data_IF_606962780475
#
_entry.id   IF_606962780475
#
_cell.length_a   1.000
_cell.length_b   1.000
_cell.length_c   1.000
_cell.angle_alpha   90.00
_cell.angle_beta   90.00
_cell.angle_gamma   90.00
#
_symmetry.space_group_name_H-M   'P 1'
#
loop_
_entity.id
_entity.type
_entity.pdbx_description
1 polymer ?
#
# COMPACT_ATOMS: atom_id res chain seq x y z
N UNK A 1 -7.30 6.83 63.41
CA UNK A 1 -5.83 7.88 64.37
C UNK A 1 -5.68 9.20 63.24
N UNK A 2 -5.29 10.38 63.36
CA UNK A 2 -5.27 11.64 62.49
C UNK A 2 -5.83 11.56 61.43
N UNK A 3 -6.74 13.07 61.42
CA UNK A 3 -6.33 14.10 61.60
C UNK A 3 -6.03 14.71 60.17
N UNK A 4 -7.13 15.53 59.67
CA UNK A 4 -7.46 17.06 59.68
C UNK A 4 -6.23 17.89 59.27
N UNK A 5 -6.38 18.90 57.94
CA UNK A 5 -5.83 20.24 57.97
C UNK A 5 -5.68 20.53 56.58
N UNK A 6 -6.66 21.28 55.78
CA UNK A 6 -6.59 22.77 55.37
C UNK A 6 -5.23 23.17 54.93
N UNK A 7 -5.48 24.08 53.66
CA UNK A 7 -5.57 25.32 53.84
C UNK A 7 -5.77 26.39 52.41
N UNK A 8 -6.57 26.73 52.19
CA UNK A 8 -7.29 28.03 51.39
C UNK A 8 -5.93 29.10 51.08
N UNK A 9 -5.85 29.79 50.13
CA UNK A 9 -5.76 31.33 49.74
C UNK A 9 -4.80 31.91 49.12
N UNK A 10 -5.18 32.11 47.68
CA UNK A 10 -5.84 34.19 47.44
C UNK A 10 -4.34 34.68 46.57
N UNK A 11 -4.18 35.49 46.01
CA UNK A 11 -5.01 36.26 45.44
C UNK A 11 -4.69 37.40 44.76
N UNK A 12 -5.48 37.83 43.65
CA UNK A 12 -4.99 39.73 42.96
C UNK A 12 -3.96 39.81 42.20
N UNK A 13 -3.80 40.59 40.91
CA UNK A 13 -4.14 41.98 41.26
C UNK A 13 -4.30 42.24 39.56
N UNK A 14 -5.90 43.02 39.28
CA UNK A 14 -6.52 43.66 38.25
C UNK A 14 -5.50 44.35 37.71
N UNK A 15 -5.50 44.98 36.53
CA UNK A 15 -6.09 45.70 35.54
C UNK A 15 -5.82 47.34 35.49
N UNK A 16 -6.59 48.37 34.70
CA UNK A 16 -6.58 48.30 33.24
C UNK A 16 -5.90 49.86 32.86
N UNK A 17 -5.85 50.47 32.04
CA UNK A 17 -6.11 51.77 30.99
C UNK A 17 -5.69 52.04 29.91
N UNK A 18 -6.00 52.91 28.69
CA UNK A 18 -7.21 53.49 29.06
C UNK A 18 -7.46 53.89 27.22
N UNK A 19 -8.41 54.38 26.59
CA UNK A 19 -8.84 54.61 25.35
C UNK A 19 -8.41 56.10 25.24
N UNK A 20 -8.28 56.34 23.65
CA UNK A 20 -8.34 58.00 23.17
C UNK A 20 -9.11 57.44 21.96
N UNK A 21 -10.37 58.48 21.76
CA UNK A 21 -11.17 58.50 20.74
C UNK A 21 -10.58 59.51 19.90
N UNK A 22 -11.30 59.54 18.49
CA UNK A 22 -11.37 60.75 17.50
C UNK A 22 -10.06 61.41 17.01
N UNK A 23 -10.48 61.47 15.24
CA UNK A 23 -10.28 62.17 14.75
C UNK A 23 -10.29 62.62 13.01
N UNK A 24 -11.87 62.82 12.55
CA UNK A 24 -11.61 63.40 11.14
C UNK A 24 -11.12 62.83 9.44
N UNK A 25 -12.76 62.74 8.40
CA UNK A 25 -13.07 63.18 7.72
C UNK A 25 -12.23 62.72 6.66
N UNK A 26 -12.08 62.41 5.57
CA UNK A 26 -12.52 62.54 3.93
C UNK A 26 -11.91 61.85 2.93
N UNK A 27 -12.33 61.79 1.71
CA UNK A 27 -12.43 60.35 0.78
C UNK A 27 -11.04 60.88 -0.26
N UNK A 28 -10.42 60.10 -0.85
CA UNK A 28 -9.59 60.34 -1.83
C UNK A 28 -9.65 58.85 -2.33
N UNK A 29 -9.90 58.44 -3.50
CA UNK A 29 -9.65 57.56 -4.83
C UNK A 29 -8.24 57.06 -4.57
N UNK A 30 -7.82 55.98 -4.81
CA UNK A 30 -6.77 55.63 -4.84
C UNK A 30 -7.32 54.43 -5.26
N UNK A 31 -6.64 54.41 -7.15
CA UNK A 31 -6.65 53.65 -8.03
C UNK A 31 -6.28 52.14 -8.15
N UNK A 32 -7.10 50.52 -7.90
CA UNK A 32 -6.56 49.70 -7.54
C UNK A 32 -6.08 49.48 -9.65
N UNK A 33 -4.84 48.53 -9.15
CA UNK A 33 -4.26 48.14 -10.59
C UNK A 33 -4.99 47.04 -10.63
N UNK A 34 -5.58 46.45 -12.00
CA UNK A 34 -6.01 45.47 -11.90
C UNK A 34 -4.73 44.75 -12.48
N UNK A 35 -5.21 43.43 -11.07
CA UNK A 35 -4.05 42.82 -10.79
C UNK A 35 -4.59 41.31 -12.16
N UNK A 36 -3.48 41.15 -12.45
CA UNK A 36 -3.17 40.38 -14.12
C UNK A 36 -4.04 39.10 -12.85
N UNK A 37 -5.01 38.24 -13.31
CA UNK A 37 -5.22 37.07 -12.70
C UNK A 37 -4.65 35.88 -13.60
N UNK A 38 -3.48 36.07 -13.42
CA UNK A 38 -2.61 34.60 -14.09
C UNK A 38 -3.49 33.33 -13.42
N UNK A 39 -3.29 32.85 -14.61
CA UNK A 39 -4.07 31.94 -15.59
C UNK A 39 -3.58 30.47 -14.11
N UNK A 40 -3.91 30.08 -12.93
CA UNK A 40 -4.16 29.03 -12.15
C UNK A 40 -4.78 27.80 -12.56
N UNK A 41 -3.84 27.51 -13.65
CA UNK A 41 -4.43 26.21 -14.00
C UNK A 41 -4.36 24.98 -12.86
N UNK A 42 -6.10 25.08 -12.48
CA UNK A 42 -6.20 23.83 -11.54
C UNK A 42 -5.32 22.67 -12.36
N UNK A 43 -3.76 22.41 -11.80
CA UNK A 43 -3.78 21.08 -12.45
C UNK A 43 -4.76 20.09 -11.51
N UNK A 44 -5.70 19.58 -12.08
CA UNK A 44 -6.25 17.95 -11.48
C UNK A 44 -5.18 16.81 -11.44
N UNK A 45 -5.53 16.73 -10.38
CA UNK A 45 -4.58 15.62 -9.89
C UNK A 45 -4.73 14.24 -10.27
N UNK A 46 -3.76 13.93 -11.37
CA UNK A 46 -4.02 12.73 -12.22
C UNK A 46 -4.04 11.74 -11.65
N UNK A 47 -5.19 10.95 -10.99
CA UNK A 47 -4.87 9.93 -10.67
C UNK A 47 -4.71 9.06 -11.68
N UNK A 48 -3.03 8.13 -10.82
CA UNK A 48 -2.40 7.28 -11.53
C UNK A 48 -2.99 6.00 -11.17
N UNK A 49 -3.43 5.65 -10.26
CA UNK A 49 -3.99 4.28 -9.74
C UNK A 49 -5.13 3.67 -10.82
N UNK A 50 -4.58 2.82 -11.09
CA UNK A 50 -5.53 2.00 -12.07
C UNK A 50 -6.49 0.95 -11.32
N UNK A 51 -7.54 0.58 -11.44
CA UNK A 51 -8.29 -0.64 -10.75
C UNK A 51 -7.85 -1.88 -11.42
N UNK A 52 -7.18 -2.39 -10.39
CA UNK A 52 -6.37 -3.58 -10.43
C UNK A 52 -7.12 -4.60 -11.69
N UNK A 53 -8.69 -4.59 -11.94
CA UNK A 53 -9.48 -5.53 -12.97
C UNK A 53 -9.58 -5.00 -14.14
N UNK A 54 -9.01 -3.62 -14.12
CA UNK A 54 -9.23 -2.59 -15.51
C UNK A 54 -7.80 -3.01 -16.38
N UNK A 55 -7.20 -3.75 -15.60
CA UNK A 55 -5.00 -3.77 -15.98
C UNK A 55 -5.17 -4.59 -17.16
N UNK A 56 -4.62 -4.62 -18.25
CA UNK A 56 -4.79 -5.06 -19.77
C UNK A 56 -3.53 -6.75 -19.11
N UNK A 57 -3.62 -7.48 -19.35
CA UNK A 57 -3.50 -9.01 -19.40
C UNK A 57 -2.08 -8.80 -19.19
N UNK A 58 -1.38 -7.97 -20.47
CA UNK A 58 0.34 -8.07 -20.41
C UNK A 58 0.63 -7.23 -19.58
N UNK A 59 0.22 -6.44 -18.94
CA UNK A 59 0.60 -5.74 -17.60
C UNK A 59 1.53 -6.53 -16.42
N UNK A 60 2.52 -6.30 -16.50
CA UNK A 60 3.77 -7.05 -15.65
C UNK A 60 3.56 -6.81 -14.01
N UNK A 61 3.87 -7.77 -13.70
CA UNK A 61 3.73 -8.31 -12.16
C UNK A 61 4.37 -8.14 -11.53
N UNK A 62 4.32 -8.20 -9.90
CA UNK A 62 5.20 -8.33 -9.03
C UNK A 62 4.45 -8.55 -8.23
N UNK A 63 4.76 -10.00 -7.18
CA UNK A 63 4.30 -10.68 -6.46
C UNK A 63 4.80 -11.02 -5.20
N UNK A 64 4.75 -10.14 -3.89
CA UNK A 64 5.33 -10.37 -2.72
C UNK A 64 4.32 -11.38 -1.68
N UNK A 65 4.98 -12.32 -1.30
CA UNK A 65 4.16 -13.08 -0.12
C UNK A 65 4.36 -12.77 0.98
N UNK A 66 3.34 -12.46 1.98
CA UNK A 66 3.17 -12.49 3.44
C UNK A 66 3.61 -13.96 3.99
N UNK A 67 5.01 -13.92 4.95
CA UNK A 67 4.87 -15.06 6.09
C UNK A 67 3.91 -15.38 6.65
N UNK A 68 3.40 -14.38 6.90
CA UNK A 68 1.69 -14.55 8.04
C UNK A 68 0.69 -13.77 6.83
N UNK A 69 -0.24 -14.79 7.76
CA UNK A 69 -1.46 -13.63 6.94
C UNK A 69 -1.81 -12.24 8.02
N UNK A 70 -2.64 -11.14 6.99
CA UNK A 70 -2.65 -10.04 7.10
C UNK A 70 -4.39 -10.33 7.76
N UNK A 71 -4.58 -9.64 9.00
CA UNK A 71 -5.85 -9.03 9.57
C UNK A 71 -6.25 -8.10 8.33
N UNK A 72 -7.81 -8.46 8.54
CA UNK A 72 -8.87 -7.45 7.98
C UNK A 72 -8.40 -6.02 8.07
N UNK A 73 -7.78 -5.33 9.14
CA UNK A 73 -7.02 -4.33 9.66
C UNK A 73 -5.92 -3.89 8.63
N UNK A 74 -5.40 -4.59 8.77
CA UNK A 74 -3.62 -4.61 7.58
C UNK A 74 -4.03 -4.76 6.38
N UNK A 75 -4.84 -5.42 5.92
CA UNK A 75 -5.27 -5.08 4.64
C UNK A 75 -5.66 -4.47 4.18
N UNK A 76 -6.95 -3.43 4.92
CA UNK A 76 -7.65 -2.35 4.94
C UNK A 76 -6.67 -1.16 4.56
N UNK A 77 -5.81 -0.90 5.39
CA UNK A 77 -4.85 -0.11 5.83
C UNK A 77 -3.22 -0.17 4.26
N UNK A 78 -3.11 -1.29 4.08
CA UNK A 78 -2.35 -1.44 3.35
C UNK A 78 -2.40 -1.65 1.51
N UNK A 79 -3.81 -1.35 1.75
CA UNK A 79 -4.27 -0.91 0.59
C UNK A 79 -4.39 0.74 0.48
N UNK A 80 -4.23 1.04 1.36
CA UNK A 80 -4.32 2.77 1.54
C UNK A 80 -2.99 3.58 1.03
N UNK A 81 -2.31 2.36 1.57
CA UNK A 81 -0.56 2.51 1.56
C UNK A 81 0.08 2.35 0.19
N UNK A 82 -0.52 1.25 -0.30
CA UNK A 82 -0.23 0.68 -1.71
C UNK A 82 -1.07 2.08 -2.71
N UNK A 83 -2.31 2.40 -2.82
CA UNK A 83 -3.25 3.67 -3.86
C UNK A 83 -2.13 4.70 -3.73
N UNK A 84 -1.49 5.27 -2.52
CA UNK A 84 -0.69 6.09 -2.35
C UNK A 84 0.40 5.93 -3.14
N UNK A 85 1.29 4.93 -2.55
CA UNK A 85 2.53 4.81 -3.57
C UNK A 85 2.12 4.74 -5.31
N UNK A 86 1.27 3.84 -5.20
CA UNK A 86 1.10 3.70 -7.19
C UNK A 86 0.43 5.39 -7.82
N UNK A 87 -0.04 6.08 -6.84
CA UNK A 87 -0.72 7.45 -7.70
C UNK A 87 0.69 8.42 -7.27
N UNK A 88 2.01 8.22 -6.87
CA UNK A 88 3.50 8.76 -6.36
C UNK A 88 4.33 8.15 -7.44
N UNK A 89 4.00 7.05 -7.50
CA UNK A 89 5.26 6.07 -8.61
C UNK A 89 5.51 6.29 -10.06
N UNK A 90 6.39 7.06 -10.39
CA UNK A 90 6.78 7.59 -11.44
C UNK A 90 8.18 7.30 -12.21
N UNK A 91 8.14 7.49 -13.40
CA UNK A 91 9.16 7.09 -14.24
C UNK A 91 9.82 8.73 -15.05
N UNK A 92 11.25 8.70 -14.71
CA UNK A 92 11.86 10.35 -15.26
C UNK A 92 10.24 11.29 -15.53
N UNK A 93 9.64 11.39 -14.31
CA UNK A 93 8.64 12.76 -14.04
C UNK A 93 6.88 12.32 -15.80
N UNK A 94 7.50 11.23 -16.09
CA UNK A 94 6.16 10.74 -16.74
C UNK A 94 5.05 9.55 -15.74
N UNK A 95 3.92 9.48 -16.05
CA UNK A 95 3.11 9.22 -15.23
C UNK A 95 3.08 7.37 -15.96
N UNK A 96 3.01 6.47 -14.42
CA UNK A 96 3.14 4.82 -15.19
C UNK A 96 1.73 4.62 -14.59
N UNK A 97 1.53 3.74 -15.75
CA UNK A 97 -0.22 3.36 -15.52
C UNK A 97 -0.08 2.27 -14.42
N UNK A 98 -0.61 2.08 -13.53
CA UNK A 98 -0.25 0.98 -12.04
C UNK A 98 -1.20 0.97 -11.64
N UNK A 99 -0.79 -0.18 -10.79
CA UNK A 99 -2.15 -0.56 -9.91
C UNK A 99 -1.57 -1.50 -9.22
N UNK A 100 -2.22 -1.89 -7.73
CA UNK A 100 -1.68 -2.10 -6.46
C UNK A 100 -2.86 -2.89 -5.88
N UNK A 101 -2.39 -4.00 -5.17
CA UNK A 101 -3.81 -4.86 -4.86
C UNK A 101 -3.08 -5.75 -3.70
N UNK A 102 -3.95 -5.96 -2.53
CA UNK A 102 -3.77 -7.10 -1.52
C UNK A 102 -4.84 -8.66 -2.14
N UNK A 103 -4.35 -9.45 -2.47
CA UNK A 103 -4.87 -10.49 -2.84
C UNK A 103 -5.08 -11.22 -1.54
N UNK A 104 -5.89 -12.78 -1.61
CA UNK A 104 -6.50 -12.78 -0.17
C UNK A 104 -5.31 -13.62 1.13
N UNK A 105 -5.76 -12.86 2.03
CA UNK A 105 -4.88 -12.82 3.38
C UNK A 105 -3.41 -12.80 3.28
N UNK A 106 -2.72 -12.89 2.09
CA UNK A 106 -0.95 -13.16 2.15
C UNK A 106 -0.36 -11.75 1.25
N UNK A 107 -0.89 -11.97 -0.16
CA UNK A 107 0.06 -11.19 -1.43
C UNK A 107 -0.29 -9.60 -1.44
N UNK A 108 0.91 -8.96 -1.24
CA UNK A 108 0.87 -7.30 -1.97
C UNK A 108 1.48 -8.04 -4.04
N UNK A 109 0.39 -7.76 -4.76
CA UNK A 109 0.69 -7.18 -5.99
C UNK A 109 0.55 -6.19 -6.58
N UNK A 110 1.57 -5.65 -7.12
CA UNK A 110 2.06 -4.68 -7.85
C UNK A 110 1.42 -4.79 -9.41
N UNK A 111 1.03 -3.98 -10.18
CA UNK A 111 1.34 -3.78 -11.28
C UNK A 111 1.17 -2.83 -11.96
N UNK A 112 2.31 -3.06 -13.65
CA UNK A 112 2.52 -1.60 -14.10
C UNK A 112 1.88 -1.91 -15.77
N UNK A 113 1.32 -1.40 -16.73
CA UNK A 113 1.38 -1.07 -17.84
C UNK A 113 2.01 -0.99 -18.50
N UNK A 114 2.98 -1.52 -18.97
CA UNK A 114 4.30 -0.92 -19.57
C UNK A 114 4.52 -0.77 -21.29
N UNK A 115 2.90 -1.03 -21.90
CA UNK A 115 2.61 -0.32 -22.91
C UNK A 115 2.58 1.15 -23.02
N UNK A 116 2.46 1.75 -21.86
CA UNK A 116 2.10 3.00 -21.53
C UNK A 116 3.71 4.17 -21.13
N UNK A 117 4.49 3.19 -20.46
CA UNK A 117 5.39 3.29 -19.91
C UNK A 117 6.13 2.45 -19.00
N UNK A 118 7.67 1.88 -19.66
CA UNK A 118 8.31 0.99 -18.83
C UNK A 118 8.85 1.35 -17.37
N UNK A 119 8.45 0.49 -16.38
CA UNK A 119 8.97 0.76 -15.02
C UNK A 119 10.79 0.99 -15.54
N UNK A 120 10.73 2.49 -15.09
CA UNK A 120 12.97 2.56 -14.79
C UNK A 120 13.42 1.76 -14.05
N UNK A 121 14.62 0.99 -13.95
CA UNK A 121 15.18 0.37 -13.00
C UNK A 121 15.16 1.10 -11.50
N UNK A 122 15.36 2.45 -11.40
CA UNK A 122 15.04 3.26 -10.13
C UNK A 122 13.56 3.68 -9.91
N UNK A 123 12.96 3.40 -10.74
CA UNK A 123 11.22 2.78 -10.63
C UNK A 123 11.30 1.51 -9.87
N UNK A 124 12.02 0.54 -9.85
CA UNK A 124 11.47 -0.39 -9.75
C UNK A 124 12.35 -0.50 -8.33
N UNK A 125 13.53 0.09 -8.10
CA UNK A 125 14.27 0.08 -6.59
C UNK A 125 13.64 0.97 -5.77
N UNK A 126 12.18 2.03 -5.95
CA UNK A 126 11.34 2.68 -5.65
C UNK A 126 10.38 1.78 -4.99
N UNK A 127 9.84 0.65 -5.86
CA UNK A 127 8.51 -0.18 -5.47
C UNK A 127 9.21 -1.17 -4.47
N UNK A 128 10.52 -1.47 -4.52
CA UNK A 128 11.27 -2.42 -3.82
C UNK A 128 11.51 -1.58 -2.54
N UNK A 129 12.33 -1.07 -2.29
CA UNK A 129 12.46 -0.03 -0.74
C UNK A 129 10.55 0.50 -0.13
N UNK A 130 9.72 0.61 -1.12
CA UNK A 130 8.18 0.63 -0.71
C UNK A 130 7.79 -0.57 0.03
N UNK A 131 7.55 -1.99 -0.62
CA UNK A 131 7.54 -3.00 0.18
C UNK A 131 8.54 -3.72 1.42
N UNK A 132 9.73 -2.84 0.99
CA UNK A 132 10.16 -3.01 2.62
C UNK A 132 9.87 -2.03 3.65
N UNK A 133 9.41 -1.07 3.57
CA UNK A 133 8.65 0.08 3.93
C UNK A 133 7.75 -1.04 4.60
N UNK A 134 6.41 -1.33 4.26
CA UNK A 134 5.28 -2.01 4.74
C UNK A 134 5.94 -3.36 5.43
N UNK A 135 7.10 -4.38 5.08
CA UNK A 135 7.75 -4.82 5.72
C UNK A 135 8.16 -4.32 7.71
N UNK A 136 8.44 -3.33 7.69
CA UNK A 136 8.88 -2.69 8.77
C UNK A 136 7.77 -2.10 9.21
N UNK A 137 6.49 -1.50 8.98
CA UNK A 137 5.38 -0.89 9.36
C UNK A 137 4.48 -2.09 10.12
N UNK A 138 4.17 -3.24 9.28
CA UNK A 138 3.11 -4.18 9.83
C UNK A 138 4.25 -5.67 10.50
N UNK A 139 5.11 -5.32 10.67
CA UNK A 139 6.31 -6.39 11.07
C UNK A 139 6.05 -7.74 10.76
N UNK A 140 6.47 -8.16 9.60
CA UNK A 140 5.98 -9.00 8.46
C UNK A 140 7.04 -8.92 8.13
N UNK A 141 7.15 -10.39 6.89
CA UNK A 141 8.25 -10.56 5.82
C UNK A 141 7.60 -10.79 4.54
N UNK A 142 8.15 -9.85 3.75
CA UNK A 142 7.23 -10.51 2.17
C UNK A 142 8.56 -10.75 1.12
N UNK A 143 9.80 -10.71 1.19
CA UNK A 143 10.81 -11.27 0.46
C UNK A 143 11.05 -12.86 0.50
N UNK A 144 10.32 -13.71 1.49
CA UNK A 144 10.45 -14.98 1.69
C UNK A 144 10.26 -15.82 0.58
N UNK A 145 11.45 -16.53 -0.12
CA UNK A 145 11.60 -17.10 -1.29
C UNK A 145 11.39 -18.51 -1.07
N UNK A 146 11.84 -19.00 0.36
CA UNK A 146 11.85 -20.23 0.81
C UNK A 146 10.91 -21.25 1.26
N UNK A 147 9.65 -20.25 0.94
CA UNK A 147 8.51 -21.14 1.32
C UNK A 147 7.33 -21.04 -0.01
N UNK A 148 6.18 -22.00 0.36
CA UNK A 148 5.61 -22.42 -0.78
C UNK A 148 3.75 -21.90 -0.38
N UNK A 149 2.91 -21.34 -1.14
CA UNK A 149 1.57 -20.98 -0.21
C UNK A 149 1.12 -21.91 -1.08
N UNK A 150 -0.09 -22.64 0.11
CA UNK A 150 -1.08 -23.71 -0.73
C UNK A 150 -2.13 -23.44 0.04
N UNK A 151 -3.48 -23.93 -0.60
CA UNK A 151 -5.01 -23.44 0.00
C UNK A 151 -5.47 -24.77 1.03
N UNK A 152 -5.59 -24.90 1.78
CA UNK A 152 -6.30 -25.84 3.19
C UNK A 152 -7.65 -25.10 3.30
N UNK A 153 -8.76 -26.38 2.68
CA UNK A 153 -9.86 -25.33 3.17
C UNK A 153 -10.14 -23.86 2.26
N UNK A 154 -10.46 -23.14 2.81
CA UNK A 154 -10.59 -22.05 2.06
C UNK A 154 -9.23 -20.88 2.67
N UNK A 155 -9.02 -21.40 3.78
CA UNK A 155 -7.26 -20.81 4.36
C UNK A 155 -5.76 -20.97 3.07
N UNK A 156 -5.23 -19.58 3.05
CA UNK A 156 -4.22 -19.84 2.49
C UNK A 156 -2.91 -20.21 3.00
N UNK A 157 -2.37 -21.16 3.46
CA UNK A 157 -1.16 -21.52 4.34
C UNK A 157 0.10 -21.46 3.47
N UNK A 158 1.66 -21.01 4.72
CA UNK A 158 2.75 -21.21 4.08
C UNK A 158 3.40 -22.81 4.30
N UNK A 159 4.34 -23.12 3.94
CA UNK A 159 5.25 -24.34 4.08
C UNK A 159 6.80 -24.05 3.56
N UNK A 160 7.93 -24.35 4.28
CA UNK A 160 8.99 -24.29 3.83
C UNK A 160 8.88 -25.18 2.45
N UNK A 161 9.63 -24.74 1.39
CA UNK A 161 10.19 -25.65 0.82
C UNK A 161 10.85 -27.00 1.35
N UNK A 162 11.87 -27.07 2.02
CA UNK A 162 12.59 -28.45 2.99
C UNK A 162 11.39 -29.23 3.14
N UNK A 163 10.36 -28.85 3.95
CA UNK A 163 9.46 -29.58 4.27
C UNK A 163 8.08 -30.09 3.83
N UNK A 164 8.80 -29.96 1.74
CA UNK A 164 7.36 -29.83 1.35
C UNK A 164 7.43 -31.89 0.71
N UNK A 165 8.21 -32.77 0.70
CA UNK A 165 7.96 -33.82 0.95
C UNK A 165 7.55 -34.70 2.06
N UNK A 166 7.64 -34.15 3.16
CA UNK A 166 7.35 -34.74 4.40
C UNK A 166 5.79 -34.00 4.04
N UNK A 167 5.36 -33.51 3.85
CA UNK A 167 4.01 -32.62 4.16
C UNK A 167 2.91 -33.17 2.90
N UNK A 168 4.00 -33.95 1.77
CA UNK A 168 2.89 -34.97 1.34
C UNK A 168 2.65 -35.83 1.56
N UNK A 169 4.04 -36.69 2.34
CA UNK A 169 3.92 -38.25 2.52
C UNK A 169 2.50 -37.94 3.83
N UNK A 170 2.94 -37.16 4.35
CA UNK A 170 1.88 -36.85 5.42
C UNK A 170 0.27 -36.42 5.16
N UNK A 171 0.20 -36.41 3.75
CA UNK A 171 -1.05 -36.05 3.00
C UNK A 171 -1.68 -34.71 3.26
N UNK A 172 -0.78 -33.87 4.21
CA UNK A 172 -1.13 -32.61 4.00
C UNK A 172 -1.23 -31.76 2.81
N UNK A 173 -0.40 -32.21 1.78
CA UNK A 173 -0.50 -31.56 0.55
C UNK A 173 -0.45 -32.77 -0.31
N UNK A 174 -2.03 -32.90 -1.00
CA UNK A 174 -2.13 -33.55 -1.84
C UNK A 174 -2.24 -33.65 -3.44
N UNK A 175 -2.27 -34.62 -4.61
CA UNK A 175 -1.81 -34.09 -5.66
C UNK A 175 -3.16 -32.73 -6.10
N UNK A 176 -4.22 -32.58 -5.55
CA UNK A 176 -5.11 -32.20 -6.44
C UNK A 176 -5.02 -30.15 -5.10
N UNK A 177 -4.06 -30.35 -3.81
CA UNK A 177 -3.73 -29.54 -3.60
C UNK A 177 -3.27 -27.78 -4.19
N UNK A 178 -4.59 -27.19 -3.86
CA UNK A 178 -4.08 -26.09 -4.84
C UNK A 178 -3.04 -25.39 -4.47
N UNK A 179 -1.90 -24.99 -5.18
CA UNK A 179 -0.55 -23.88 -5.17
C UNK A 179 -0.86 -22.95 -5.29
N UNK A 180 -0.09 -21.60 -4.90
CA UNK A 180 0.36 -20.77 -5.58
C UNK A 180 1.34 -20.35 -6.13
N UNK A 181 1.38 -19.57 -7.23
CA UNK A 181 2.70 -19.70 -8.42
C UNK A 181 3.55 -18.39 -8.59
N UNK A 182 3.88 -17.93 -7.57
CA UNK A 182 4.24 -16.34 -6.99
C UNK A 182 5.55 -15.97 -8.76
N UNK A 183 5.68 -16.31 -9.60
CA UNK A 183 6.70 -16.30 -10.59
C UNK A 183 5.73 -15.94 -12.04
N UNK A 184 4.52 -15.79 -11.94
CA UNK A 184 3.64 -15.02 -12.77
C UNK A 184 4.03 -13.71 -12.87
N UNK A 185 4.68 -13.57 -14.44
CA UNK A 185 4.78 -12.37 -15.00
C UNK A 185 4.00 -11.14 -15.23
N UNK A 186 2.96 -11.48 -15.57
CA UNK A 186 1.67 -10.43 -15.99
C UNK A 186 0.61 -10.74 -15.19
N UNK A 187 -0.41 -9.58 -15.70
CA UNK A 187 -1.39 -9.82 -15.30
C UNK A 187 -2.65 -11.11 -15.30
N UNK A 188 -2.26 -11.53 -17.36
CA UNK A 188 -3.01 -12.91 -17.21
C UNK A 188 -2.59 -13.86 -17.33
N UNK A 189 -1.24 -14.27 -16.96
CA UNK A 189 -0.94 -15.10 -16.32
C UNK A 189 -1.46 -15.77 -14.49
N UNK A 190 -1.29 -14.06 -13.80
CA UNK A 190 -1.96 -14.01 -12.78
C UNK A 190 -3.12 -14.24 -12.26
N UNK A 191 -4.27 -14.09 -13.47
CA UNK A 191 -5.82 -14.75 -13.93
C UNK A 191 -5.51 -16.35 -13.83
N UNK A 192 -4.73 -16.82 -14.74
CA UNK A 192 -4.81 -18.07 -15.26
C UNK A 192 -4.08 -19.13 -14.42
N UNK A 193 -2.90 -18.65 -14.25
CA UNK A 193 -2.16 -19.64 -13.90
C UNK A 193 -1.48 -19.46 -12.33
N UNK A 194 -2.10 -18.29 -11.92
CA UNK A 194 -1.49 -18.10 -10.26
C UNK A 194 -1.68 -19.59 -9.67
N UNK A 195 -2.65 -19.69 -9.54
CA UNK A 195 -3.43 -20.92 -8.55
C UNK A 195 -3.89 -22.56 -9.78
N UNK A 196 -2.96 -23.75 -8.94
CA UNK A 196 -2.59 -24.67 -9.90
C UNK A 196 -2.99 -25.72 -8.53
N UNK A 197 -3.71 -26.71 -9.00
CA UNK A 197 -3.20 -28.35 -8.53
C UNK A 197 -1.86 -28.57 -8.42
N UNK A 198 -1.41 -29.22 -6.99
CA UNK A 198 -0.04 -29.58 -7.06
C UNK A 198 0.75 -30.36 -7.82
N UNK A 199 -0.18 -31.14 -8.24
CA UNK A 199 0.34 -32.61 -9.72
C UNK A 199 0.68 -31.75 -10.84
N UNK A 200 0.37 -30.47 -10.93
CA UNK A 200 0.14 -30.01 -12.50
C UNK A 200 1.65 -29.09 -12.64
N UNK A 201 2.01 -28.72 -11.43
CA UNK A 201 2.78 -28.31 -10.89
C UNK A 201 4.65 -28.58 -10.70
N UNK A 202 5.76 -28.11 -10.58
CA UNK A 202 6.99 -28.64 -10.03
C UNK A 202 6.13 -29.44 -8.89
N UNK A 203 6.02 -29.14 -8.15
CA UNK A 203 5.86 -30.22 -7.20
C UNK A 203 5.43 -31.71 -7.17
N UNK A 204 5.05 -32.32 -9.13
CA UNK A 204 4.55 -33.28 -8.89
C UNK A 204 5.91 -34.47 -9.23
N UNK A 205 6.53 -34.39 -9.01
CA UNK A 205 7.85 -35.07 -8.58
C UNK A 205 8.05 -35.14 -7.18
N UNK A 206 7.13 -34.66 -6.42
CA UNK A 206 6.88 -35.25 -4.60
C UNK A 206 5.77 -36.58 -4.64
N UNK A 207 4.95 -36.94 -5.78
CA UNK A 207 3.64 -37.54 -5.27
C UNK A 207 4.06 -39.16 -6.13
#
# INVERSE_FOLDING_TARGET
MAKAGNTINSQKIAQPVKACQALKKSPLNCLLPKAKLSCLSKKNPRKMYTPFKEMPDHARVWVYQADRALTDSEKAEMEQHLKTFVNQWTVHSKDLKASAKVFPDRFVVLAVDENHNQASGCSIDASVRFVQELEKHYNLSLFVRTEVAYLEGDTVKTTPVKSLKQQVNEGVIKADTTIFNNLVNNVGELNSQWQAPAKTTWLSRYF
#
